data_IF_135424372434
#
_entry.id   IF_135424372434
#
_cell.length_a   1.000
_cell.length_b   1.000
_cell.length_c   1.000
_cell.angle_alpha   90.00
_cell.angle_beta   90.00
_cell.angle_gamma   90.00
#
_symmetry.space_group_name_H-M   'P 1'
#
loop_
_entity.id
_entity.type
_entity.pdbx_description
1 polymer ?
#
# COMPACT_ATOMS: atom_id res chain seq x y z
N UNK A 1 24.99 -10.13 37.63
CA UNK A 1 24.67 -10.33 35.81
C UNK A 1 23.20 -10.62 35.45
N UNK A 2 22.73 -9.81 35.43
CA UNK A 2 21.52 -10.05 34.30
C UNK A 2 21.12 -10.41 33.02
N UNK A 3 21.31 -11.80 32.59
CA UNK A 3 21.07 -11.76 31.17
C UNK A 3 19.87 -11.02 30.44
N UNK A 4 20.37 -10.40 29.59
CA UNK A 4 19.12 -9.66 28.78
C UNK A 4 18.36 -11.17 28.41
N UNK A 5 17.15 -10.57 28.20
CA UNK A 5 16.67 -11.97 27.22
C UNK A 5 16.74 -11.88 25.78
N UNK A 6 17.31 -12.76 24.44
CA UNK A 6 17.82 -12.35 23.33
C UNK A 6 15.86 -12.26 23.26
N UNK A 7 15.41 -10.88 22.45
CA UNK A 7 14.12 -10.85 21.83
C UNK A 7 14.46 -11.98 20.47
N UNK A 8 13.49 -12.39 20.09
CA UNK A 8 13.66 -13.17 18.97
C UNK A 8 13.73 -11.79 17.61
N UNK A 9 14.92 -12.39 16.67
CA UNK A 9 14.88 -11.21 15.56
C UNK A 9 14.01 -10.34 14.86
N UNK A 10 12.93 -11.37 15.21
CA UNK A 10 11.40 -11.35 13.87
C UNK A 10 10.65 -9.80 14.92
N UNK A 11 10.93 -10.23 16.10
CA UNK A 11 10.70 -9.08 17.02
C UNK A 11 10.83 -7.76 16.83
N UNK A 12 12.38 -7.47 16.45
CA UNK A 12 13.13 -6.19 16.10
C UNK A 12 12.50 -6.04 14.76
N UNK A 13 12.52 -6.90 13.91
CA UNK A 13 12.09 -6.17 12.65
C UNK A 13 10.52 -5.98 12.75
N UNK A 14 9.99 -6.71 13.49
CA UNK A 14 8.53 -5.93 13.62
C UNK A 14 8.29 -4.77 14.34
N UNK A 15 8.84 -3.89 15.05
CA UNK A 15 9.51 -2.81 15.84
C UNK A 15 9.63 -1.84 14.83
N UNK A 16 10.48 -2.35 14.08
CA UNK A 16 11.58 -1.63 13.20
C UNK A 16 10.27 -1.23 12.41
N UNK A 17 9.59 -2.46 11.73
CA UNK A 17 8.73 -1.86 10.83
C UNK A 17 7.25 -1.20 11.32
N UNK A 18 6.95 -1.29 12.30
CA UNK A 18 6.09 -0.29 13.31
C UNK A 18 6.50 1.21 13.12
N UNK A 19 8.04 1.30 13.46
CA UNK A 19 8.81 2.53 13.67
C UNK A 19 8.50 3.44 12.01
N UNK A 20 9.23 2.13 11.29
CA UNK A 20 8.74 3.02 9.77
C UNK A 20 7.47 3.74 9.48
N UNK A 21 6.38 2.81 9.48
CA UNK A 21 5.24 2.62 9.18
C UNK A 21 4.74 3.87 10.26
N UNK A 22 4.89 3.91 11.51
CA UNK A 22 4.90 5.60 12.67
C UNK A 22 5.31 6.19 11.70
N UNK A 23 6.58 6.80 10.91
CA UNK A 23 7.14 7.70 10.68
C UNK A 23 6.73 8.55 9.23
N UNK A 24 6.22 7.32 8.15
CA UNK A 24 5.97 7.99 7.06
C UNK A 24 4.68 7.71 6.84
N UNK A 25 3.28 8.14 5.72
CA UNK A 25 2.63 8.22 5.02
C UNK A 25 3.15 6.65 4.24
N UNK A 26 2.36 5.72 4.42
CA UNK A 26 3.34 4.53 2.97
C UNK A 26 2.41 4.77 1.72
N UNK A 27 1.83 5.67 1.82
CA UNK A 27 1.71 6.42 0.18
C UNK A 27 1.94 8.00 0.02
N UNK A 28 2.33 8.33 -1.12
CA UNK A 28 1.93 9.73 -1.08
C UNK A 28 0.62 9.82 -2.94
N UNK A 29 0.09 11.06 -3.07
CA UNK A 29 -0.07 11.32 -4.17
C UNK A 29 -0.03 11.19 -5.53
N UNK A 30 -0.47 10.35 -6.61
CA UNK A 30 0.20 10.40 -7.73
C UNK A 30 -1.60 10.95 -8.59
N UNK A 31 -1.09 11.86 -9.21
CA UNK A 31 -2.05 13.31 -9.82
C UNK A 31 -1.43 13.22 -11.49
N UNK A 32 -2.50 12.40 -12.52
CA UNK A 32 -2.68 12.40 -14.08
C UNK A 32 -3.36 13.08 -14.29
N UNK A 33 -2.84 13.85 -15.92
CA UNK A 33 -3.39 14.99 -16.31
C UNK A 33 -4.19 13.82 -17.52
N UNK A 34 -5.74 14.26 -17.35
CA UNK A 34 -6.39 13.29 -18.43
C UNK A 34 -6.88 14.34 -19.50
N UNK A 35 -5.74 14.64 -20.33
CA UNK A 35 -5.82 15.52 -21.37
C UNK A 35 -4.24 16.46 -22.14
N UNK A 36 -4.37 16.10 -23.42
CA UNK A 36 -3.07 16.97 -24.06
C UNK A 36 -2.43 17.90 -24.28
N UNK A 37 -3.39 19.22 -23.27
CA UNK A 37 -3.29 20.31 -23.52
C UNK A 37 -2.71 21.20 -22.23
N UNK A 38 -2.74 20.59 -21.02
CA UNK A 38 -1.97 21.74 -19.50
C UNK A 38 -2.16 20.09 -18.83
N UNK A 39 -0.82 20.43 -18.00
CA UNK A 39 -0.45 19.15 -16.92
C UNK A 39 -1.36 20.62 -15.92
N UNK A 40 -2.31 19.52 -15.68
CA UNK A 40 -3.40 20.54 -14.27
C UNK A 40 -2.68 20.65 -12.95
N UNK A 41 -1.64 21.48 -12.40
CA UNK A 41 -2.09 21.50 -11.45
C UNK A 41 -2.79 22.18 -10.01
N UNK A 42 -2.43 21.59 -9.20
CA UNK A 42 -3.03 21.90 -7.71
C UNK A 42 -2.41 22.74 -7.01
N UNK A 43 -2.88 23.13 -6.18
CA UNK A 43 -1.61 24.60 -5.04
C UNK A 43 -1.76 23.51 -3.69
N UNK A 44 -0.80 23.78 -2.95
CA UNK A 44 -0.14 22.86 -1.40
C UNK A 44 -1.51 22.37 -0.66
N UNK A 45 -2.06 24.07 -0.47
CA UNK A 45 -3.35 23.29 0.50
C UNK A 45 -4.34 22.27 -0.13
N UNK A 46 -4.71 22.90 -1.64
CA UNK A 46 -5.39 21.38 -2.15
C UNK A 46 -4.97 20.28 -1.94
N UNK A 47 -3.86 19.65 -2.34
CA UNK A 47 -2.48 18.86 -2.22
C UNK A 47 -3.14 18.21 -0.59
N UNK A 48 -3.04 19.23 0.25
CA UNK A 48 -2.66 18.77 1.60
C UNK A 48 -4.48 18.28 1.52
N UNK A 49 -5.61 19.03 1.35
CA UNK A 49 -6.86 18.06 1.51
C UNK A 49 -6.99 17.34 1.11
N UNK A 50 -6.50 17.10 -0.35
CA UNK A 50 -6.49 16.10 -0.91
C UNK A 50 -5.91 14.67 -0.57
N UNK A 51 -4.84 15.03 0.36
CA UNK A 51 -4.12 14.01 1.14
C UNK A 51 -4.61 13.75 2.57
N UNK A 52 -5.70 14.58 3.06
CA UNK A 52 -6.45 14.38 4.61
C UNK A 52 -7.42 13.31 3.99
N UNK A 53 -8.15 13.76 2.89
CA UNK A 53 -9.53 13.11 2.50
C UNK A 53 -8.87 11.79 1.84
N UNK A 54 -8.13 11.09 1.54
CA UNK A 54 -7.61 9.64 1.44
C UNK A 54 -6.90 8.89 2.96
N UNK A 55 -7.06 9.96 3.60
CA UNK A 55 -6.50 9.33 4.94
C UNK A 55 -7.60 8.92 5.69
N UNK A 56 -8.66 9.72 5.68
CA UNK A 56 -10.13 10.00 6.08
C UNK A 56 -11.13 8.27 5.68
N UNK A 57 -11.23 8.52 3.97
CA UNK A 57 -11.58 7.49 3.15
C UNK A 57 -10.84 6.15 2.65
N UNK A 58 -10.11 5.51 3.59
CA UNK A 58 -8.92 4.45 3.01
C UNK A 58 -9.31 3.51 2.47
N UNK A 59 -10.91 3.15 1.69
CA UNK A 59 -11.55 2.60 0.70
C UNK A 59 -11.64 3.19 -0.43
N UNK A 60 -11.39 4.22 -0.21
CA UNK A 60 -11.19 5.48 -1.81
C UNK A 60 -10.02 5.08 -2.62
N UNK A 61 -10.08 4.79 -4.25
CA UNK A 61 -9.18 3.86 -4.81
C UNK A 61 -8.78 5.18 -5.23
N UNK A 62 -9.76 6.06 -5.99
CA UNK A 62 -9.13 7.73 -6.48
C UNK A 62 -10.22 8.49 -6.74
N UNK A 63 -10.32 9.70 -7.25
CA UNK A 63 -10.87 10.62 -7.73
C UNK A 63 -10.74 11.63 -8.73
N UNK A 64 -11.18 12.11 -9.53
CA UNK A 64 -11.51 12.64 -10.49
C UNK A 64 -11.27 14.45 -10.10
N UNK A 65 -10.54 15.13 -10.61
CA UNK A 65 -11.26 16.44 -9.92
C UNK A 65 -10.83 17.78 -11.29
N UNK A 66 -12.50 17.50 -11.57
CA UNK A 66 -12.88 18.93 -12.91
C UNK A 66 -12.09 20.49 -12.50
N UNK A 67 -11.12 20.61 -13.40
CA UNK A 67 -10.59 21.38 -13.93
C UNK A 67 -10.73 22.52 -15.01
N UNK A 68 -10.51 23.87 -14.78
CA UNK A 68 -10.44 24.40 -16.21
C UNK A 68 -9.71 24.28 -17.49
N UNK A 69 -8.49 23.50 -16.96
CA UNK A 69 -7.55 23.07 -17.98
C UNK A 69 -7.67 21.48 -18.24
N UNK A 70 -8.86 21.02 -17.69
CA UNK A 70 -9.13 19.29 -18.01
C UNK A 70 -8.97 18.82 -16.70
N UNK A 71 -9.16 17.59 -16.60
CA UNK A 71 -9.33 16.42 -15.56
C UNK A 71 -8.20 15.99 -15.12
N UNK A 72 -8.03 16.20 -13.84
CA UNK A 72 -6.92 15.75 -13.15
C UNK A 72 -7.57 14.35 -11.88
N UNK A 73 -6.75 12.88 -12.59
CA UNK A 73 -7.04 11.85 -11.92
C UNK A 73 -5.93 11.88 -10.52
N UNK A 74 -6.50 11.82 -9.41
CA UNK A 74 -6.03 11.64 -8.18
C UNK A 74 -5.84 10.57 -7.37
N UNK A 75 -5.11 9.57 -7.07
CA UNK A 75 -4.93 8.57 -6.47
C UNK A 75 -4.28 7.95 -5.55
N UNK A 76 -3.80 7.27 -4.13
CA UNK A 76 -2.96 7.28 -3.67
C UNK A 76 -1.80 6.03 -4.35
N UNK A 77 -0.52 6.19 -4.34
CA UNK A 77 0.60 5.97 -4.96
C UNK A 77 1.45 5.31 -3.79
N UNK A 78 1.64 3.58 -3.89
CA UNK A 78 2.30 3.34 -2.98
C UNK A 78 3.90 2.73 -3.46
N UNK A 79 4.86 3.52 -3.25
CA UNK A 79 5.94 3.11 -3.17
C UNK A 79 6.21 1.72 -3.57
N UNK A 80 7.27 1.32 -4.76
CA UNK A 80 7.74 -0.25 -4.78
C UNK A 80 8.91 -0.10 -3.65
N UNK A 81 7.83 -0.95 -2.83
CA UNK A 81 8.30 -1.75 -1.85
C UNK A 81 7.77 -1.83 -0.65
N UNK A 82 6.38 -1.33 -0.72
CA UNK A 82 5.71 -1.34 0.15
C UNK A 82 4.87 -2.78 0.03
N UNK A 83 4.96 -3.72 -1.23
CA UNK A 83 4.36 -4.86 -1.39
C UNK A 83 5.22 -5.54 -0.73
N UNK A 84 6.58 -5.12 -1.05
CA UNK A 84 7.34 -6.38 -0.33
C UNK A 84 7.14 -6.51 1.92
N UNK A 85 6.41 -5.36 2.41
CA UNK A 85 6.16 -4.68 3.48
C UNK A 85 4.84 -5.75 3.64
N UNK A 86 4.05 -5.86 2.62
CA UNK A 86 2.77 -6.41 2.63
C UNK A 86 2.45 -7.84 3.28
N UNK A 87 3.87 -8.55 2.19
CA UNK A 87 3.47 -9.54 2.41
C UNK A 87 4.34 -10.41 3.65
N UNK A 88 5.26 -9.35 3.91
CA UNK A 88 6.12 -9.61 5.48
C UNK A 88 5.01 -9.89 6.48
N UNK A 89 3.98 -8.91 6.63
CA UNK A 89 3.15 -8.52 7.34
C UNK A 89 1.99 -9.98 7.15
N UNK A 90 1.72 -10.14 5.96
CA UNK A 90 0.85 -11.54 6.14
C UNK A 90 1.59 -12.83 6.21
N UNK A 91 2.78 -12.84 6.12
CA UNK A 91 3.50 -13.79 6.66
C UNK A 91 3.46 -13.84 8.20
N UNK A 92 3.57 -12.81 8.82
CA UNK A 92 3.56 -12.67 10.23
C UNK A 92 2.53 -13.04 10.88
N UNK A 93 1.30 -12.92 10.30
CA UNK A 93 0.04 -13.58 10.81
C UNK A 93 -0.15 -14.89 10.80
N UNK A 94 0.45 -15.77 10.05
CA UNK A 94 0.34 -17.53 9.49
C UNK A 94 1.70 -17.64 10.91
N UNK A 95 2.98 -17.11 11.76
CA UNK A 95 3.59 -17.34 12.46
C UNK A 95 3.37 -16.80 13.39
N UNK A 96 2.48 -16.11 13.74
CA UNK A 96 1.65 -15.73 15.16
C UNK A 96 0.89 -16.45 15.13
N UNK A 97 -0.67 -16.69 14.45
CA UNK A 97 -1.46 -17.59 15.03
C UNK A 97 -1.11 -18.59 14.00
N UNK A 98 -0.89 -19.88 14.34
CA UNK A 98 -1.12 -21.32 13.35
C UNK A 98 -2.00 -21.74 12.86
N UNK A 99 -3.63 -21.29 13.55
CA UNK A 99 -4.69 -21.36 13.55
C UNK A 99 -5.46 -20.55 12.40
N UNK A 100 -4.75 -19.77 12.01
CA UNK A 100 -5.10 -19.35 11.06
C UNK A 100 -4.46 -19.99 9.60
N UNK A 101 -5.03 -20.30 8.58
CA UNK A 101 -5.07 -21.32 7.05
C UNK A 101 -4.97 -20.47 6.26
N UNK A 102 -5.59 -18.86 6.39
CA UNK A 102 -5.48 -18.59 4.94
C UNK A 102 -6.45 -17.11 5.28
N UNK A 103 -5.66 -16.52 4.10
CA UNK A 103 -6.89 -14.89 4.66
C UNK A 103 -6.84 -14.48 2.92
N UNK A 104 -8.20 -14.20 2.55
CA UNK A 104 -8.99 -13.96 1.75
C UNK A 104 -9.31 -12.64 1.23
N UNK A 105 -8.25 -12.49 0.05
CA UNK A 105 -8.58 -11.07 -0.66
C UNK A 105 -9.96 -10.92 -1.44
N UNK A 106 -10.97 -10.38 -1.57
CA UNK A 106 -11.94 -10.36 -2.26
C UNK A 106 -11.67 -9.64 -3.52
N UNK A 107 -12.38 -9.81 -4.81
CA UNK A 107 -12.02 -9.17 -6.17
C UNK A 107 -12.52 -7.52 -5.67
N UNK A 108 -11.18 -7.04 -6.63
CA UNK A 108 -11.62 -5.27 -6.51
C UNK A 108 -11.02 -4.93 -7.71
N UNK A 109 -12.03 -3.92 -8.48
CA UNK A 109 -11.31 -3.00 -9.60
C UNK A 109 -9.99 -3.96 -10.37
N UNK A 110 -10.74 -4.79 -11.44
CA UNK A 110 -10.12 -5.70 -11.98
C UNK A 110 -8.73 -6.93 -11.84
N UNK A 111 -8.84 -6.22 -10.02
CA UNK A 111 -8.21 -7.85 -9.77
C UNK A 111 -8.84 -9.00 -8.74
N UNK A 112 -8.65 -10.29 -9.69
CA UNK A 112 -9.64 -11.06 -9.06
C UNK A 112 -8.87 -11.53 -7.36
N UNK A 113 -10.38 -12.35 -7.10
CA UNK A 113 -10.32 -12.55 -5.63
C UNK A 113 -9.13 -13.97 -5.55
N UNK A 114 -8.30 -13.75 -4.64
CA UNK A 114 -7.30 -14.59 -4.21
C UNK A 114 -7.38 -15.17 -2.71
N UNK A 115 -6.61 -16.39 -2.00
CA UNK A 115 -6.20 -16.56 -0.61
C UNK A 115 -4.84 -16.63 -0.65
N UNK A 116 -4.53 -15.49 0.24
CA UNK A 116 -2.83 -15.87 0.61
C UNK A 116 -2.88 -17.55 1.76
N UNK A 117 -2.12 -17.48 1.60
CA UNK A 117 -1.44 -18.74 2.94
C UNK A 117 -0.16 -18.64 3.35
N UNK A 118 0.46 -19.94 4.14
CA UNK A 118 1.41 -20.06 5.20
C UNK A 118 3.13 -19.56 4.15
N UNK A 119 2.34 -20.70 2.67
CA UNK A 119 3.04 -21.39 1.78
C UNK A 119 3.34 -19.97 0.60
N UNK A 120 2.24 -18.98 1.07
CA UNK A 120 2.07 -18.40 -0.24
C UNK A 120 1.51 -16.86 0.11
N UNK A 121 2.60 -16.30 1.39
CA UNK A 121 1.77 -14.98 1.79
C UNK A 121 1.81 -13.93 1.04
N UNK A 122 1.35 -13.65 0.01
CA UNK A 122 0.82 -12.78 -1.24
C UNK A 122 -0.34 -12.22 -1.18
N UNK A 123 0.27 -10.72 -1.19
CA UNK A 123 -1.44 -9.41 -1.70
C UNK A 123 -1.56 -9.54 -3.01
N UNK A 124 -0.50 -9.92 -4.34
CA UNK A 124 -0.96 -10.08 -5.42
C UNK A 124 -1.04 -11.68 -5.39
N UNK A 125 -2.11 -11.89 -6.46
CA UNK A 125 -2.97 -13.45 -6.85
C UNK A 125 -1.63 -14.03 -7.59
N UNK A 126 -0.65 -13.20 -8.67
CA UNK A 126 0.18 -13.71 -9.23
C UNK A 126 1.63 -12.98 -9.64
N UNK A 127 2.59 -13.72 -10.61
CA UNK A 127 3.66 -12.67 -10.82
C UNK A 127 3.19 -11.69 -11.96
N UNK A 128 3.04 -12.03 -12.48
CA UNK A 128 2.25 -10.94 -14.06
C UNK A 128 2.03 -9.50 -13.41
N UNK A 129 1.22 -9.45 -12.16
CA UNK A 129 0.89 -8.50 -11.37
C UNK A 129 1.93 -7.78 -10.56
N UNK A 130 2.87 -9.07 -9.96
CA UNK A 130 3.90 -8.72 -9.15
C UNK A 130 4.92 -7.97 -10.23
N UNK A 131 4.97 -8.07 -11.13
CA UNK A 131 6.03 -7.79 -12.29
C UNK A 131 5.46 -6.88 -12.98
N UNK A 132 3.75 -6.21 -12.60
CA UNK A 132 4.09 -4.91 -13.24
C UNK A 132 3.92 -4.11 -12.30
N UNK A 133 3.81 -4.01 -10.64
CA UNK A 133 3.74 -3.43 -9.67
C UNK A 133 5.38 -2.86 -9.39
N UNK A 134 6.51 -3.91 -10.36
CA UNK A 134 7.97 -3.40 -10.13
C UNK A 134 8.09 -2.52 -11.74
N UNK A 135 7.60 -2.54 -12.12
CA UNK A 135 7.63 -1.82 -13.44
C UNK A 135 7.43 -0.76 -13.88
N UNK A 136 6.94 0.69 -12.81
CA UNK A 136 6.47 1.62 -12.77
C UNK A 136 7.97 2.51 -12.22
N UNK A 137 8.92 1.63 -11.86
CA UNK A 137 10.18 3.09 -11.31
C UNK A 137 10.56 3.63 -12.83
#
# INVERSE_FOLDING_TARGET
MTKTPNQPATQTAIDRLRQQVKARRPWQLLMVSMGAENKATVSAETTHALTRLFEYLPGLPGVTLQTAHGDLHVSRDFPSGEMQIIDSLIASVFQNDPHVTGIAFPATNGKAAHVATADKPHFLANDAQRSAAARHT
#
